data_IF_630407141809
#
_entry.id   IF_630407141809
#
_cell.length_a   1.000
_cell.length_b   1.000
_cell.length_c   1.000
_cell.angle_alpha   90.00
_cell.angle_beta   90.00
_cell.angle_gamma   90.00
#
_symmetry.space_group_name_H-M   'P 1'
#
loop_
_entity.id
_entity.type
_entity.pdbx_description
1 polymer ?
#
# COMPACT_ATOMS: atom_id res chain seq x y z
N UNK A 1 20.20 1.02 5.64
CA UNK A 1 20.96 -0.37 5.91
C UNK A 1 22.07 -0.40 6.00
N UNK A 2 22.92 -0.77 7.25
CA UNK A 2 24.31 -1.09 7.12
C UNK A 2 24.49 -1.98 6.68
N UNK A 3 25.55 -2.34 5.23
CA UNK A 3 25.96 -3.63 4.74
C UNK A 3 27.66 -4.11 5.05
N UNK A 4 27.48 -5.51 5.10
CA UNK A 4 29.20 -5.76 5.06
C UNK A 4 29.70 -5.06 3.70
N UNK A 5 30.91 -4.82 4.01
CA UNK A 5 31.71 -4.14 3.37
C UNK A 5 31.94 -5.16 1.60
N UNK A 6 32.24 -6.64 2.20
CA UNK A 6 32.45 -7.42 1.39
C UNK A 6 30.92 -7.83 0.58
N UNK A 7 29.88 -7.05 0.55
CA UNK A 7 28.66 -7.64 -0.20
C UNK A 7 28.79 -6.25 -1.29
N UNK A 8 29.41 -4.96 -0.81
CA UNK A 8 29.07 -4.28 -2.20
C UNK A 8 29.42 -4.17 -3.06
N UNK A 9 30.71 -5.57 -3.48
CA UNK A 9 30.77 -5.72 -5.07
C UNK A 9 29.95 -5.93 -5.91
N UNK A 10 28.46 -6.41 -5.17
CA UNK A 10 27.31 -7.19 -5.65
C UNK A 10 26.40 -6.11 -5.97
N UNK A 11 25.94 -4.80 -4.92
CA UNK A 11 25.16 -3.99 -4.76
C UNK A 11 25.38 -2.26 -4.87
N UNK A 12 26.72 -2.17 -5.23
CA UNK A 12 27.53 -0.87 -5.07
C UNK A 12 26.75 -0.02 -6.37
N UNK A 13 25.83 0.94 -6.38
CA UNK A 13 25.70 1.66 -8.01
C UNK A 13 26.86 1.55 -9.03
N UNK A 14 27.76 1.81 -8.88
CA UNK A 14 29.08 1.63 -9.25
C UNK A 14 29.52 0.33 -9.95
N UNK A 15 28.96 -0.58 -9.56
CA UNK A 15 29.38 -2.10 -9.92
C UNK A 15 28.81 -1.91 -11.63
N UNK A 16 29.08 -2.66 -12.62
CA UNK A 16 28.19 -3.12 -13.55
C UNK A 16 27.12 -3.82 -13.71
N UNK A 17 26.03 -3.43 -14.23
CA UNK A 17 24.57 -3.59 -14.20
C UNK A 17 24.64 -4.89 -14.74
N UNK A 18 25.32 -5.57 -15.18
CA UNK A 18 25.76 -6.89 -15.75
C UNK A 18 25.87 -7.66 -14.23
N UNK A 19 27.07 -7.12 -13.25
CA UNK A 19 27.39 -8.06 -12.39
C UNK A 19 26.48 -7.83 -11.03
N UNK A 20 25.66 -6.81 -11.47
CA UNK A 20 24.14 -6.72 -10.60
C UNK A 20 23.27 -7.61 -10.98
N UNK A 21 23.03 -8.12 -12.26
CA UNK A 21 22.11 -8.55 -12.70
C UNK A 21 22.47 -10.24 -12.52
N UNK A 22 23.55 -10.89 -12.66
CA UNK A 22 23.75 -12.09 -12.60
C UNK A 22 23.80 -12.47 -11.28
N UNK A 23 24.47 -11.17 -9.95
CA UNK A 23 23.87 -11.35 -8.46
C UNK A 23 22.38 -11.80 -8.10
N UNK A 24 21.93 -10.73 -8.87
CA UNK A 24 20.19 -11.06 -8.83
C UNK A 24 19.69 -12.45 -9.65
N UNK A 25 19.94 -12.86 -10.53
CA UNK A 25 20.07 -14.35 -10.86
C UNK A 25 20.46 -15.67 -9.87
N UNK A 26 21.68 -15.02 -9.74
CA UNK A 26 22.22 -16.67 -9.19
C UNK A 26 22.46 -16.71 -7.90
N UNK A 27 21.68 -15.34 -6.81
CA UNK A 27 21.47 -15.61 -5.22
C UNK A 27 20.31 -15.94 -4.88
N UNK A 28 19.43 -16.51 -6.17
CA UNK A 28 17.59 -16.45 -5.83
C UNK A 28 17.89 -18.14 -4.90
N UNK A 29 17.01 -18.74 -4.15
CA UNK A 29 16.90 -19.88 -4.10
C UNK A 29 17.21 -21.20 -4.66
N UNK A 30 17.76 -22.38 -3.69
CA UNK A 30 18.24 -23.95 -4.38
C UNK A 30 19.44 -23.60 -5.45
N UNK A 31 20.36 -22.13 -5.30
CA UNK A 31 21.62 -22.17 -5.76
C UNK A 31 22.49 -22.23 -4.76
N UNK A 32 23.35 -23.23 -4.58
CA UNK A 32 24.35 -23.66 -3.54
C UNK A 32 25.47 -22.21 -3.89
N UNK A 33 26.27 -21.98 -2.63
CA UNK A 33 26.93 -20.90 -2.81
C UNK A 33 28.07 -21.55 -3.95
N UNK A 34 28.61 -22.73 -4.12
CA UNK A 34 29.12 -23.28 -5.38
C UNK A 34 28.85 -23.27 -6.56
N UNK A 35 27.26 -23.45 -6.86
CA UNK A 35 27.10 -23.22 -8.01
C UNK A 35 27.30 -21.76 -8.99
N UNK A 36 27.31 -20.77 -8.16
CA UNK A 36 27.44 -19.32 -8.53
C UNK A 36 29.00 -19.21 -9.14
N UNK A 37 29.48 -19.04 -10.29
CA UNK A 37 30.53 -19.06 -10.97
C UNK A 37 30.45 -17.52 -10.66
N UNK A 38 30.51 -16.99 -9.39
CA UNK A 38 30.42 -15.00 -9.09
C UNK A 38 32.03 -14.89 -7.74
N UNK A 39 32.82 -14.72 -8.68
CA UNK A 39 34.00 -14.23 -7.33
C UNK A 39 33.78 -13.87 -6.04
N UNK A 40 33.79 -14.33 -5.42
CA UNK A 40 34.04 -14.84 -3.94
C UNK A 40 32.32 -15.38 -3.21
N UNK A 41 31.26 -15.41 -4.37
CA UNK A 41 29.91 -15.95 -4.17
C UNK A 41 30.46 -17.07 -2.78
N UNK A 42 31.36 -18.20 -2.86
CA UNK A 42 31.85 -19.10 -1.75
C UNK A 42 31.53 -18.71 -0.56
N UNK A 43 32.06 -18.02 -0.03
CA UNK A 43 31.95 -17.06 1.43
C UNK A 43 30.26 -16.39 1.90
N UNK A 44 29.41 -16.37 1.11
CA UNK A 44 28.28 -15.57 1.02
C UNK A 44 27.26 -16.67 2.12
N UNK A 45 26.86 -15.99 3.50
CA UNK A 45 25.90 -17.04 3.98
C UNK A 45 25.12 -16.79 3.05
N UNK A 46 23.47 -17.56 3.34
CA UNK A 46 22.38 -17.51 3.05
C UNK A 46 21.75 -15.89 3.55
N UNK A 47 21.54 -15.39 4.33
CA UNK A 47 21.67 -14.15 4.67
C UNK A 47 22.22 -13.22 4.14
N UNK A 48 23.59 -12.80 3.50
CA UNK A 48 23.96 -12.10 2.86
C UNK A 48 23.45 -12.22 0.98
N UNK A 49 22.79 -13.63 1.15
CA UNK A 49 22.26 -13.56 -0.31
C UNK A 49 20.68 -12.79 -0.27
N UNK A 50 20.17 -13.15 0.46
CA UNK A 50 19.31 -12.64 0.90
C UNK A 50 19.20 -11.26 1.13
N UNK A 51 20.03 -10.32 1.73
CA UNK A 51 20.63 -8.93 2.08
C UNK A 51 20.63 -8.32 0.51
N UNK A 52 21.05 -9.34 -0.56
CA UNK A 52 22.59 -8.59 -2.14
C UNK A 52 20.35 -8.73 -2.44
N UNK A 53 20.04 -9.60 -2.56
CA UNK A 53 18.62 -9.59 -3.54
C UNK A 53 17.20 -8.81 -2.94
N UNK A 54 17.60 -8.66 -1.82
CA UNK A 54 16.47 -7.40 -0.90
C UNK A 54 16.97 -6.19 -1.17
N UNK A 55 18.57 -5.53 -1.56
CA UNK A 55 18.54 -4.51 -1.64
C UNK A 55 18.91 -4.21 -3.23
N UNK A 56 18.88 -5.44 -4.32
CA UNK A 56 18.96 -5.55 -5.75
C UNK A 56 17.39 -5.13 -6.06
N UNK A 57 16.21 -5.50 -5.27
CA UNK A 57 14.88 -5.16 -5.33
C UNK A 57 14.78 -3.96 -5.78
N UNK A 58 15.41 -2.97 -4.94
CA UNK A 58 15.50 -1.50 -5.20
C UNK A 58 16.48 -0.88 -6.49
N UNK A 59 16.53 -1.72 -7.45
CA UNK A 59 17.55 -1.18 -8.07
C UNK A 59 17.30 0.08 -9.10
N UNK A 60 17.88 0.59 -9.72
CA UNK A 60 17.38 2.01 -10.80
C UNK A 60 17.55 0.78 -12.46
N UNK A 61 18.37 -0.18 -12.24
CA UNK A 61 17.60 -1.08 -13.89
C UNK A 61 16.75 -1.94 -13.25
N UNK A 62 15.60 -2.04 -14.01
CA UNK A 62 14.19 -2.10 -13.84
C UNK A 62 14.33 -4.07 -14.34
N UNK A 63 15.51 -4.35 -15.12
CA UNK A 63 15.35 -6.15 -15.22
C UNK A 63 16.26 -6.62 -13.80
N UNK A 64 17.33 -5.65 -13.19
CA UNK A 64 17.58 -6.41 -12.27
C UNK A 64 16.55 -6.23 -10.96
N UNK A 65 15.96 -5.30 -11.23
CA UNK A 65 15.34 -5.53 -9.67
C UNK A 65 14.25 -6.18 -9.63
N UNK A 66 13.67 -6.48 -11.10
CA UNK A 66 12.50 -7.65 -11.03
C UNK A 66 12.87 -9.24 -10.98
N UNK A 67 14.25 -9.21 -11.27
CA UNK A 67 14.91 -10.18 -11.06
C UNK A 67 14.83 -10.56 -9.35
N UNK A 68 16.01 -9.74 -9.17
CA UNK A 68 16.18 -9.69 -7.67
C UNK A 68 14.96 -10.04 -6.85
N UNK A 69 13.87 -9.07 -6.97
CA UNK A 69 12.63 -9.29 -6.17
C UNK A 69 12.11 -10.98 -6.52
N UNK A 70 12.18 -11.50 -7.30
CA UNK A 70 11.55 -12.74 -7.92
C UNK A 70 12.31 -14.14 -7.03
N UNK A 71 13.99 -13.91 -7.21
CA UNK A 71 14.86 -14.07 -6.64
C UNK A 71 14.98 -14.52 -5.39
N UNK A 72 14.20 -13.23 -4.32
CA UNK A 72 13.76 -12.60 -3.06
C UNK A 72 12.73 -13.46 -2.71
N UNK A 73 11.62 -13.52 -3.06
CA UNK A 73 10.04 -14.04 -2.90
C UNK A 73 10.56 -15.73 -2.96
N UNK A 74 11.61 -16.17 -3.67
CA UNK A 74 12.06 -17.76 -4.37
C UNK A 74 12.28 -18.91 -3.16
N UNK A 75 12.70 -18.47 -1.88
CA UNK A 75 13.38 -19.19 -0.90
C UNK A 75 12.37 -19.32 0.30
N UNK A 76 12.47 -20.88 0.23
CA UNK A 76 11.64 -22.00 0.96
C UNK A 76 11.93 -21.55 2.96
N UNK A 77 10.80 -22.22 3.25
CA UNK A 77 10.83 -21.30 4.84
C UNK A 77 12.24 -22.36 5.63
N UNK A 78 12.92 -23.24 4.89
CA UNK A 78 13.78 -23.89 5.37
C UNK A 78 15.34 -22.91 5.26
N UNK A 79 15.88 -22.38 4.21
CA UNK A 79 16.54 -21.27 3.73
C UNK A 79 16.37 -20.21 4.59
N UNK A 80 15.41 -19.57 4.40
CA UNK A 80 14.68 -18.52 5.63
C UNK A 80 15.35 -18.69 7.11
N UNK A 81 14.77 -19.86 7.61
CA UNK A 81 15.24 -20.63 8.90
C UNK A 81 16.64 -20.39 9.31
N UNK A 82 17.67 -20.61 8.29
CA UNK A 82 18.86 -20.59 8.16
C UNK A 82 19.48 -19.02 8.05
N UNK A 83 18.80 -18.86 7.24
CA UNK A 83 19.66 -16.98 7.09
C UNK A 83 18.85 -16.38 8.57
N UNK A 84 17.86 -16.63 9.11
CA UNK A 84 16.90 -15.89 10.57
C UNK A 84 18.38 -16.39 11.51
N UNK A 85 19.06 -17.18 11.71
CA UNK A 85 20.10 -17.82 12.82
C UNK A 85 21.32 -16.18 12.45
N UNK A 86 21.62 -15.35 11.53
CA UNK A 86 22.18 -14.33 11.61
C UNK A 86 21.57 -12.94 11.77
N UNK A 87 22.15 -12.20 12.21
CA UNK A 87 21.81 -10.88 12.31
C UNK A 87 21.20 -10.16 11.12
N UNK A 88 19.93 -10.06 11.00
CA UNK A 88 19.44 -9.34 9.31
C UNK A 88 18.76 -7.77 10.11
N UNK A 89 18.67 -6.99 8.94
CA UNK A 89 18.14 -5.54 8.89
C UNK A 89 17.30 -5.50 9.41
N UNK A 90 16.36 -4.52 10.08
CA UNK A 90 14.99 -4.76 10.63
C UNK A 90 14.16 -4.52 8.84
N UNK A 91 14.58 -3.74 7.90
CA UNK A 91 13.78 -3.56 6.98
C UNK A 91 13.75 -4.94 6.03
N UNK A 92 15.09 -5.83 6.15
CA UNK A 92 14.64 -6.81 5.43
C UNK A 92 13.76 -8.20 6.44
N UNK A 93 13.77 -8.13 7.41
CA UNK A 93 12.70 -8.59 8.47
C UNK A 93 11.06 -7.94 8.02
N UNK A 94 10.85 -6.84 7.84
CA UNK A 94 9.98 -6.57 7.75
C UNK A 94 9.29 -6.55 5.95
N UNK A 95 10.04 -6.72 5.13
CA UNK A 95 9.90 -6.97 3.75
C UNK A 95 9.46 -9.08 3.73
N UNK A 96 10.27 -9.50 5.01
CA UNK A 96 10.21 -10.98 4.72
C UNK A 96 8.96 -11.07 5.37
N UNK A 97 8.02 -10.59 6.15
CA UNK A 97 6.88 -10.31 7.16
C UNK A 97 5.87 -10.44 6.25
N UNK A 98 6.26 -9.34 5.29
CA UNK A 98 4.90 -9.24 4.30
C UNK A 98 4.60 -10.36 3.22
N UNK A 99 6.12 -11.23 2.68
CA UNK A 99 5.86 -11.84 1.72
C UNK A 99 5.34 -13.28 2.37
N UNK A 100 5.36 -13.17 3.41
CA UNK A 100 5.19 -14.80 3.91
C UNK A 100 3.90 -14.27 5.34
N UNK A 101 3.10 -13.83 4.83
CA UNK A 101 2.09 -12.93 5.77
C UNK A 101 1.32 -14.26 6.58
N UNK A 102 1.53 -15.67 6.19
CA UNK A 102 0.36 -16.78 6.63
C UNK A 102 1.23 -17.55 7.58
N UNK A 103 2.90 -17.22 7.15
CA UNK A 103 3.97 -18.67 7.80
C UNK A 103 3.69 -18.42 9.38
N UNK A 104 3.14 -18.72 10.34
CA UNK A 104 3.31 -18.76 11.51
C UNK A 104 4.72 -19.02 12.20
N UNK A 105 5.52 -19.95 11.89
CA UNK A 105 6.53 -20.70 11.98
C UNK A 105 8.02 -19.69 11.67
N UNK A 106 7.54 -19.12 10.74
CA UNK A 106 8.45 -18.03 10.40
C UNK A 106 8.40 -16.49 10.69
N UNK A 107 7.58 -16.15 11.73
CA UNK A 107 6.90 -15.38 12.22
C UNK A 107 7.45 -15.16 13.56
N UNK A 108 7.76 -16.60 13.79
CA UNK A 108 8.09 -16.68 15.31
C UNK A 108 9.36 -16.52 15.43
N UNK A 109 10.14 -17.51 14.12
CA UNK A 109 11.78 -17.13 13.76
C UNK A 109 11.95 -15.53 13.88
N UNK A 110 10.91 -14.90 12.91
CA UNK A 110 11.75 -13.58 12.48
C UNK A 110 11.96 -12.57 13.75
N UNK A 111 10.53 -13.20 14.93
CA UNK A 111 10.57 -12.15 16.36
C UNK A 111 12.04 -12.51 17.65
N UNK A 112 12.50 -13.82 17.11
CA UNK A 112 13.48 -14.04 17.34
C UNK A 112 14.65 -13.58 17.18
N UNK A 113 15.22 -13.19 15.57
CA UNK A 113 16.05 -12.97 14.71
C UNK A 113 16.80 -11.94 15.85
N UNK A 114 18.00 -11.64 16.13
CA UNK A 114 18.82 -10.28 17.02
C UNK A 114 18.76 -9.05 16.18
N UNK A 115 18.51 -9.20 15.28
CA UNK A 115 18.03 -7.47 14.44
C UNK A 115 16.14 -7.56 14.10
N UNK A 116 15.80 -8.19 15.10
CA UNK A 116 14.46 -7.23 15.19
C UNK A 116 14.67 -6.36 16.30
N UNK A 117 13.92 -5.14 15.89
CA UNK A 117 13.59 -3.67 16.55
C UNK A 117 12.21 -4.03 16.84
N UNK A 118 12.25 -3.10 17.85
CA UNK A 118 10.13 -3.20 18.69
C UNK A 118 9.05 -2.96 17.32
N UNK A 119 9.75 -2.53 16.33
CA UNK A 119 8.52 -2.87 15.49
C UNK A 119 8.53 -3.75 14.89
N UNK A 120 9.69 -4.38 14.27
CA UNK A 120 9.62 -5.89 13.76
C UNK A 120 9.14 -7.28 14.79
N UNK A 121 8.77 -6.74 16.21
CA UNK A 121 8.41 -7.59 17.15
C UNK A 121 7.08 -6.86 16.99
N UNK A 122 6.60 -5.89 17.08
CA UNK A 122 5.51 -5.25 17.10
C UNK A 122 4.12 -6.28 15.79
N UNK A 123 5.07 -6.03 14.54
CA UNK A 123 4.54 -6.66 13.39
C UNK A 123 4.08 -8.46 13.54
N UNK A 124 5.34 -8.62 13.86
CA UNK A 124 5.33 -10.34 14.42
C UNK A 124 3.79 -10.71 15.17
N UNK A 125 3.76 -10.03 16.22
CA UNK A 125 2.80 -9.92 17.43
C UNK A 125 1.54 -9.79 16.70
N UNK A 126 1.35 -8.30 15.80
CA UNK A 126 0.02 -8.19 15.12
C UNK A 126 -0.43 -9.03 14.65
N UNK A 127 0.87 -10.26 13.80
CA UNK A 127 0.01 -11.48 12.64
C UNK A 127 -0.21 -12.50 13.77
N UNK A 128 0.88 -13.31 14.52
CA UNK A 128 0.93 -14.11 15.37
C UNK A 128 -0.55 -14.06 16.05
N UNK A 129 -0.62 -12.99 16.97
CA UNK A 129 -2.12 -12.79 17.64
C UNK A 129 -3.55 -12.77 16.89
N UNK A 130 -3.43 -12.71 16.19
CA UNK A 130 -4.62 -12.94 15.14
C UNK A 130 -4.44 -14.71 14.70
N UNK A 131 -3.57 -15.60 15.08
CA UNK A 131 -3.23 -17.16 14.52
C UNK A 131 -4.34 -18.01 15.85
N UNK A 132 -3.62 -17.36 17.35
CA UNK A 132 -4.45 -17.93 18.38
C UNK A 132 -5.62 -17.98 18.42
N UNK A 133 -6.64 -16.88 17.85
CA UNK A 133 -7.99 -17.17 17.87
C UNK A 133 -8.88 -18.41 17.28
N UNK A 134 -7.66 -19.28 16.39
CA UNK A 134 -8.76 -20.49 15.64
C UNK A 134 -8.59 -22.00 16.34
N UNK A 135 -8.62 -22.07 16.89
CA UNK A 135 -8.97 -23.25 17.75
C UNK A 135 -10.38 -24.31 18.10
N UNK A 136 -10.57 -24.38 17.01
CA UNK A 136 -11.75 -25.60 16.95
C UNK A 136 -13.09 -25.31 16.98
N UNK A 137 -13.90 -26.11 16.57
CA UNK A 137 -13.96 -26.54 15.48
C UNK A 137 -15.12 -26.34 14.37
N UNK A 138 -14.89 -26.69 12.97
CA UNK A 138 -15.88 -26.81 11.94
C UNK A 138 -17.65 -26.37 11.40
N UNK A 139 -17.26 -25.33 10.57
CA UNK A 139 -17.77 -26.31 9.35
C UNK A 139 -17.95 -25.30 7.98
N UNK A 140 -17.70 -25.43 6.97
CA UNK A 140 -17.47 -25.49 5.55
C UNK A 140 -17.08 -24.16 4.81
N UNK A 141 -16.59 -23.60 3.54
CA UNK A 141 -16.87 -23.17 2.83
C UNK A 141 -17.18 -21.71 2.61
N UNK A 142 -16.02 -20.61 1.65
CA UNK A 142 -16.73 -19.23 2.42
C UNK A 142 -17.48 -18.71 1.15
N UNK A 143 -16.82 -17.51 0.88
CA UNK A 143 -15.66 -16.40 1.01
C UNK A 143 -16.80 -15.37 1.37
N UNK A 144 -16.31 -14.79 2.80
CA UNK A 144 -16.51 -13.42 2.95
C UNK A 144 -15.43 -12.62 3.78
N UNK A 145 -15.14 -11.51 3.35
CA UNK A 145 -14.18 -10.16 3.52
C UNK A 145 -14.07 -10.12 5.56
N UNK A 146 -12.86 -10.59 5.54
CA UNK A 146 -12.55 -10.11 6.92
C UNK A 146 -11.49 -8.76 7.18
N UNK A 147 -12.91 -7.76 7.11
CA UNK A 147 -12.49 -6.02 8.08
C UNK A 147 -11.45 -6.32 9.44
N UNK A 148 -11.50 -7.58 10.15
CA UNK A 148 -10.87 -7.26 11.35
C UNK A 148 -9.89 -6.65 11.86
N UNK A 149 -8.73 -6.60 11.12
CA UNK A 149 -7.53 -5.97 11.81
C UNK A 149 -7.43 -4.53 11.74
N UNK A 150 -8.29 -3.63 10.96
CA UNK A 150 -8.17 -2.02 10.73
C UNK A 150 -8.85 -1.42 12.29
N UNK A 151 -9.67 -1.95 12.97
CA UNK A 151 -10.70 -1.22 13.67
C UNK A 151 -9.80 -0.92 14.80
N UNK A 152 -8.74 -2.01 15.73
CA UNK A 152 -7.84 -2.09 16.44
C UNK A 152 -7.05 -1.38 16.35
N UNK A 153 -5.81 -0.84 15.06
CA UNK A 153 -4.80 0.08 14.79
C UNK A 153 -5.71 1.22 14.72
N UNK A 154 -6.90 1.60 14.15
CA UNK A 154 -7.63 2.56 14.05
C UNK A 154 -7.83 3.26 15.17
N UNK A 155 -8.27 2.76 15.91
CA UNK A 155 -8.79 2.55 17.69
C UNK A 155 -7.71 3.40 18.08
N UNK A 156 -6.23 2.58 18.70
CA UNK A 156 -5.12 3.37 18.86
C UNK A 156 -4.70 4.80 18.03
N UNK A 157 -4.88 4.53 16.66
CA UNK A 157 -4.75 5.97 15.90
C UNK A 157 -5.56 7.38 16.28
N UNK A 158 -7.05 6.93 16.48
CA UNK A 158 -8.23 7.78 16.51
C UNK A 158 -8.12 8.33 18.29
N UNK A 159 -7.54 7.52 18.85
CA UNK A 159 -7.39 7.77 20.60
C UNK A 159 -5.86 8.60 20.54
N UNK A 160 -5.05 8.83 19.54
CA UNK A 160 -4.13 9.66 19.47
C UNK A 160 -4.71 11.04 19.25
N UNK A 161 -5.40 10.96 18.00
CA UNK A 161 -5.70 11.67 17.44
C UNK A 161 -6.84 12.64 18.18
N UNK A 162 -7.40 12.25 18.97
CA UNK A 162 -8.56 12.77 20.08
C UNK A 162 -7.95 13.78 21.13
N UNK A 163 -6.54 13.41 21.27
CA UNK A 163 -5.49 14.36 22.09
C UNK A 163 -4.21 15.50 21.76
N UNK A 164 -4.44 15.53 20.08
CA UNK A 164 -3.63 16.67 19.26
C UNK A 164 -4.70 17.46 19.22
N UNK A 165 -4.24 18.65 19.56
CA UNK A 165 -4.64 20.14 18.47
C UNK A 165 -4.82 20.20 17.35
N UNK A 166 -5.71 21.53 16.51
CA UNK A 166 -5.65 21.82 15.31
C UNK A 166 -4.60 21.30 14.51
N UNK A 167 -3.78 22.40 15.05
CA UNK A 167 -2.14 22.43 14.49
C UNK A 167 -1.18 21.30 14.35
N UNK A 168 -1.45 20.64 14.90
CA UNK A 168 -0.54 19.26 15.67
C UNK A 168 -1.85 18.02 14.29
N UNK A 169 -2.78 18.01 13.87
CA UNK A 169 -3.69 17.50 13.00
C UNK A 169 -3.16 17.75 11.62
N UNK A 170 -3.07 19.33 11.50
CA UNK A 170 -2.64 20.09 10.13
C UNK A 170 -1.18 19.02 9.75
N UNK A 171 -0.63 19.25 10.90
CA UNK A 171 0.88 18.44 10.10
C UNK A 171 1.32 17.37 9.94
N UNK A 172 0.30 16.58 11.12
CA UNK A 172 -0.07 15.00 10.78
C UNK A 172 -0.77 14.40 9.32
N UNK A 173 -2.26 15.49 9.29
CA UNK A 173 -2.39 15.47 7.69
C UNK A 173 -1.88 15.37 6.39
N UNK A 174 -0.42 16.72 6.51
CA UNK A 174 0.53 16.51 5.53
C UNK A 174 1.60 15.56 5.66
N UNK A 175 1.91 14.87 6.30
CA UNK A 175 3.24 13.80 6.58
C UNK A 175 2.76 12.86 6.79
N UNK A 176 1.68 12.03 7.46
CA UNK A 176 1.41 10.99 7.74
C UNK A 176 0.82 9.70 6.96
N UNK A 177 0.13 8.78 6.81
CA UNK A 177 0.28 7.52 6.51
C UNK A 177 -0.66 7.33 5.83
N UNK A 178 -1.70 6.48 5.62
CA UNK A 178 -2.49 6.17 5.06
C UNK A 178 -3.97 6.57 6.00
N UNK A 179 -3.69 5.37 7.13
CA UNK A 179 -4.53 5.32 8.03
C UNK A 179 -5.08 6.59 8.66
N UNK A 180 -3.72 7.68 9.29
CA UNK A 180 -4.42 9.06 9.48
C UNK A 180 -5.27 9.85 8.69
N UNK A 181 -4.57 9.95 7.00
CA UNK A 181 -5.17 11.07 6.39
C UNK A 181 -6.83 9.58 6.50
N UNK A 182 -7.03 8.73 6.24
CA UNK A 182 -8.64 8.12 6.36
C UNK A 182 -8.99 8.62 7.41
N UNK A 183 -8.93 9.23 8.45
CA UNK A 183 -9.16 9.39 10.04
C UNK A 183 -9.32 11.16 10.03
N UNK A 184 -8.09 11.63 9.08
CA UNK A 184 -8.30 13.29 9.19
C UNK A 184 -8.88 14.11 8.32
N UNK A 185 -9.43 12.91 7.18
CA UNK A 185 -10.47 13.72 6.16
C UNK A 185 -11.82 14.17 6.56
N UNK A 186 -12.40 13.38 7.19
CA UNK A 186 -13.45 13.44 8.40
C UNK A 186 -13.71 14.42 9.27
N UNK A 187 -12.37 14.93 9.33
CA UNK A 187 -12.55 16.02 10.67
C UNK A 187 -13.15 17.05 10.76
N UNK A 188 -13.62 17.40 11.86
CA UNK A 188 -14.70 18.76 12.45
C UNK A 188 -13.71 19.71 11.44
N UNK A 189 -12.49 20.34 11.74
CA UNK A 189 -12.08 21.33 11.61
C UNK A 189 -11.70 21.16 9.57
N UNK A 190 -12.02 21.59 8.81
CA UNK A 190 -11.80 21.97 7.38
C UNK A 190 -10.76 22.05 6.86
N UNK A 191 -9.66 23.23 7.58
CA UNK A 191 -8.51 23.40 7.52
C UNK A 191 -7.55 22.02 7.51
N UNK A 192 -7.89 20.94 8.64
CA UNK A 192 -7.29 19.90 8.58
C UNK A 192 -7.77 19.16 7.55
N UNK A 193 -8.94 18.71 7.28
CA UNK A 193 -9.17 18.05 5.67
C UNK A 193 -9.00 18.47 4.56
N UNK A 194 -7.99 19.67 4.57
CA UNK A 194 -7.45 21.02 3.49
C UNK A 194 -6.20 20.57 3.43
N UNK A 195 -5.73 20.01 4.62
CA UNK A 195 -4.31 19.69 4.96
C UNK A 195 -3.86 17.93 4.33
N UNK A 196 -4.97 17.26 4.77
CA UNK A 196 -4.77 15.80 3.99
C UNK A 196 -5.03 15.94 2.63
N UNK A 197 -5.72 16.83 2.36
CA UNK A 197 -5.82 16.71 0.47
C UNK A 197 -4.47 17.17 -0.22
N UNK A 198 -3.82 17.79 0.55
CA UNK A 198 -2.09 18.45 0.20
C UNK A 198 -1.21 17.43 0.11
N UNK A 199 -1.24 16.56 0.48
CA UNK A 199 -0.51 15.53 0.86
C UNK A 199 0.18 15.00 -0.59
N UNK A 200 1.37 15.04 -0.36
CA UNK A 200 1.86 14.43 -1.66
C UNK A 200 2.26 12.80 -1.79
N UNK A 201 1.45 12.34 -0.70
CA UNK A 201 1.01 10.35 -0.94
C UNK A 201 -0.08 10.33 -1.26
N UNK A 202 -1.12 11.37 -1.01
CA UNK A 202 -2.35 10.41 -0.96
C UNK A 202 -2.20 10.23 -3.16
N UNK A 203 -3.15 9.01 -3.27
CA UNK A 203 -3.30 8.07 -3.89
C UNK A 203 -4.40 8.54 -5.09
N UNK A 204 -4.36 8.16 -5.67
CA UNK A 204 -5.51 8.31 -6.70
C UNK A 204 -6.87 7.50 -6.62
N UNK A 205 -6.29 6.33 -5.97
CA UNK A 205 -7.44 5.58 -5.11
C UNK A 205 -7.88 5.87 -3.66
N UNK A 206 -7.34 6.36 -3.18
CA UNK A 206 -7.89 7.02 -2.04
C UNK A 206 -9.21 8.42 -2.30
N UNK A 207 -8.34 9.41 -3.21
CA UNK A 207 -9.61 9.86 -3.86
C UNK A 207 -10.74 9.94 -4.23
N UNK A 208 -10.64 8.00 -5.49
CA UNK A 208 -11.83 7.59 -5.47
C UNK A 208 -13.04 7.23 -4.64
N UNK A 209 -12.13 6.66 -3.68
CA UNK A 209 -12.89 6.46 -2.52
C UNK A 209 -13.57 7.72 -1.37
N UNK A 210 -13.05 8.43 -1.46
CA UNK A 210 -13.69 9.66 -1.25
C UNK A 210 -14.71 9.98 -1.69
N UNK A 211 -14.89 10.51 -3.31
CA UNK A 211 -15.57 10.53 -4.41
C UNK A 211 -17.09 10.11 -4.03
N UNK A 212 -16.65 8.65 -3.84
CA UNK A 212 -17.78 7.88 -3.51
C UNK A 212 -18.30 7.77 -2.05
N UNK A 213 -17.58 8.72 -1.09
CA UNK A 213 -18.39 8.00 0.04
C UNK A 213 -19.59 8.75 0.04
N UNK A 214 -20.35 8.86 0.82
CA UNK A 214 -21.41 9.41 1.49
C UNK A 214 -21.31 9.85 2.90
N UNK A 215 -19.62 10.21 3.44
CA UNK A 215 -19.79 11.15 4.52
C UNK A 215 -18.94 12.02 4.48
N UNK A 216 -18.38 11.91 3.60
CA UNK A 216 -17.23 13.08 2.64
C UNK A 216 -17.85 14.55 3.00
N UNK A 217 -17.16 15.67 3.12
CA UNK A 217 -17.76 16.90 3.52
C UNK A 217 -17.72 18.05 1.75
N UNK A 218 -18.69 18.54 1.58
CA UNK A 218 -18.81 19.35 0.28
C UNK A 218 -17.72 20.16 0.11
N UNK A 219 -16.84 20.54 0.93
CA UNK A 219 -15.61 21.62 0.77
C UNK A 219 -14.60 20.74 0.45
N UNK A 220 -14.42 19.24 0.88
CA UNK A 220 -13.62 17.84 0.33
C UNK A 220 -13.72 18.16 -1.08
N UNK A 221 -14.63 17.51 -1.38
CA UNK A 221 -15.36 17.67 -2.64
C UNK A 221 -15.40 18.51 -4.25
N UNK A 222 -15.23 20.19 -3.54
CA UNK A 222 -15.07 21.10 -3.84
C UNK A 222 -12.91 20.93 -4.40
N UNK A 223 -12.38 20.70 -3.42
CA UNK A 223 -10.94 20.74 -3.54
C UNK A 223 -10.62 19.76 -4.74
N UNK A 224 -11.37 18.87 -4.71
CA UNK A 224 -10.99 17.47 -5.43
C UNK A 224 -11.34 18.21 -7.31
N UNK A 225 -12.30 18.47 -7.12
CA UNK A 225 -13.35 19.15 -8.32
C UNK A 225 -12.85 20.18 -8.77
N UNK A 226 -11.40 20.57 -8.42
CA UNK A 226 -10.74 21.86 -8.41
C UNK A 226 -9.17 21.09 -9.29
N UNK A 227 -8.85 20.11 -8.90
CA UNK A 227 -7.47 20.00 -8.91
C UNK A 227 -7.78 18.90 -10.24
N UNK A 228 -6.64 19.67 -11.23
CA UNK A 228 -7.09 18.95 -12.99
C UNK A 228 -6.48 17.77 -13.32
N UNK A 229 -5.67 17.25 -12.13
CA UNK A 229 -4.85 15.97 -12.64
C UNK A 229 -5.73 14.95 -11.65
N UNK A 230 -6.82 14.88 -10.60
CA UNK A 230 -7.74 14.06 -10.28
C UNK A 230 -8.58 13.55 -10.98
N UNK A 231 -9.14 15.01 -11.27
CA UNK A 231 -10.16 15.41 -12.55
C UNK A 231 -10.06 14.29 -13.73
N UNK A 232 -8.82 14.09 -14.24
CA UNK A 232 -8.20 13.74 -15.66
C UNK A 232 -8.63 11.87 -15.42
N UNK A 233 -8.87 11.67 -14.51
CA UNK A 233 -9.31 10.21 -13.97
C UNK A 233 -11.13 9.86 -14.04
N UNK A 234 -11.62 9.35 -14.98
CA UNK A 234 -13.04 8.91 -15.45
C UNK A 234 -13.86 8.96 -14.42
N UNK A 235 -13.07 8.03 -13.39
CA UNK A 235 -13.69 7.64 -12.00
C UNK A 235 -14.48 8.45 -11.12
N UNK A 236 -13.51 9.32 -11.05
CA UNK A 236 -13.19 10.81 -9.51
C UNK A 236 -14.55 11.20 -10.34
N UNK A 237 -14.33 11.90 -11.53
CA UNK A 237 -15.48 12.64 -12.37
C UNK A 237 -17.13 11.66 -12.31
N UNK A 238 -17.17 10.32 -12.33
CA UNK A 238 -18.84 9.65 -12.12
C UNK A 238 -18.83 9.61 -10.35
N UNK A 239 -17.77 9.60 -9.83
CA UNK A 239 -17.58 9.80 -8.05
C UNK A 239 -18.42 11.09 -7.81
N UNK A 240 -17.73 12.16 -8.41
CA UNK A 240 -18.29 13.85 -7.86
C UNK A 240 -20.08 13.82 -8.83
N UNK A 241 -20.17 12.63 -9.72
CA UNK A 241 -21.57 13.26 -10.02
C UNK A 241 -22.54 12.70 -9.60
N UNK A 242 -22.18 11.00 -9.12
CA UNK A 242 -23.20 9.93 -8.47
C UNK A 242 -23.15 10.51 -7.16
N UNK A 243 -22.03 11.50 -6.19
CA UNK A 243 -22.55 11.69 -4.78
C UNK A 243 -23.34 12.68 -4.39
N UNK A 244 -24.19 12.47 -3.92
CA UNK A 244 -25.77 13.82 -3.53
C UNK A 244 -24.78 14.56 -2.55
N UNK A 245 -23.52 14.98 -2.50
CA UNK A 245 -22.93 16.06 -1.37
C UNK A 245 -22.42 16.93 -2.16
N UNK A 246 -21.71 16.39 -3.67
CA UNK A 246 -21.39 17.04 -4.76
C UNK A 246 -22.29 18.45 -4.77
N UNK A 247 -21.74 19.80 -5.24
CA UNK A 247 -22.83 21.04 -5.30
C UNK A 247 -22.69 20.53 -6.77
N UNK A 248 -24.29 20.82 -6.97
CA UNK A 248 -25.08 20.59 -8.03
C UNK A 248 -24.23 21.14 -9.92
N UNK A 249 -23.40 22.46 -9.59
CA UNK A 249 -23.05 23.15 -10.17
C UNK A 249 -21.72 21.88 -11.07
N UNK A 250 -21.19 22.04 -10.00
CA UNK A 250 -19.58 20.83 -10.12
C UNK A 250 -19.94 20.32 -10.74
N UNK A 251 -21.52 19.26 -10.40
CA UNK A 251 -21.98 17.75 -11.04
C UNK A 251 -22.08 17.92 -12.57
N UNK A 252 -22.73 19.59 -12.88
CA UNK A 252 -23.69 19.36 -14.11
C UNK A 252 -22.57 19.99 -15.43
N UNK A 253 -21.29 20.77 -14.58
CA UNK A 253 -20.44 20.60 -15.04
C UNK A 253 -19.12 19.50 -15.73
N UNK A 254 -19.39 18.36 -15.18
CA UNK A 254 -18.48 17.33 -15.18
C UNK A 254 -19.66 16.02 -16.18
N UNK A 255 -20.56 16.51 -16.24
CA UNK A 255 -22.34 15.52 -16.56
C UNK A 255 -21.33 15.71 -18.17
N UNK A 256 -20.88 16.85 -18.62
CA UNK A 256 -20.55 17.03 -20.10
C UNK A 256 -19.64 16.12 -20.60
N UNK A 257 -18.44 15.41 -19.82
CA UNK A 257 -17.53 15.23 -20.47
C UNK A 257 -17.39 13.33 -19.84
N UNK A 258 -19.13 13.02 -19.56
CA UNK A 258 -19.23 11.32 -19.39
C UNK A 258 -19.53 10.68 -20.72
N UNK A 259 -19.10 9.55 -20.94
CA UNK A 259 -19.39 8.87 -22.07
C UNK A 259 -21.21 7.80 -21.99
N UNK A 260 -21.74 7.62 -23.16
CA UNK A 260 -23.47 7.48 -23.20
C UNK A 260 -23.48 6.54 -21.94
N UNK A 261 -22.91 5.00 -22.22
CA UNK A 261 -22.77 4.47 -21.02
C UNK A 261 -23.08 4.32 -19.90
N UNK A 262 -22.32 5.67 -19.29
CA UNK A 262 -22.33 5.82 -17.49
C UNK A 262 -23.76 7.25 -17.67
N UNK A 263 -23.49 8.07 -18.53
CA UNK A 263 -24.90 8.70 -18.58
C UNK A 263 -26.13 7.85 -18.37
N UNK A 264 -25.97 6.67 -18.95
CA UNK A 264 -27.30 5.44 -18.64
C UNK A 264 -27.66 5.18 -17.44
N UNK A 265 -26.21 5.10 -16.80
CA UNK A 265 -26.54 4.58 -15.06
C UNK A 265 -26.94 6.03 -14.43
N UNK A 266 -26.44 6.85 -14.71
CA UNK A 266 -26.68 8.16 -14.05
C UNK A 266 -28.03 8.78 -13.94
N UNK A 267 -28.59 8.53 -15.38
CA UNK A 267 -30.18 8.63 -15.43
C UNK A 267 -30.94 7.61 -14.80
N UNK A 268 -30.80 6.50 -13.99
CA UNK A 268 -31.25 5.61 -13.40
C UNK A 268 -31.13 5.88 -12.27
N UNK A 269 -29.63 6.02 -11.89
CA UNK A 269 -29.67 6.33 -10.54
C UNK A 269 -30.73 7.00 -9.69
N UNK A 270 -31.01 6.21 -8.29
CA UNK A 270 -31.14 7.49 -6.98
C UNK A 270 -31.16 7.82 -6.21
N UNK A 271 -29.70 7.65 -6.49
CA UNK A 271 -28.50 8.56 -5.30
C UNK A 271 -28.16 9.77 -5.89
N UNK A 272 -28.49 10.43 -7.10
CA UNK A 272 -28.40 11.52 -7.48
C UNK A 272 -29.54 12.65 -7.56
N UNK A 273 -29.60 13.65 -7.81
CA UNK A 273 -30.65 14.55 -7.87
C UNK A 273 -31.45 14.63 -9.22
N UNK A 274 -32.37 15.05 -8.55
CA UNK A 274 -33.51 14.82 -10.02
C UNK A 274 -33.13 15.66 -10.82
N UNK A 275 -32.71 17.02 -10.96
CA UNK A 275 -32.16 17.57 -11.80
C UNK A 275 -31.07 16.75 -12.64
N UNK A 276 -30.19 16.64 -11.81
CA UNK A 276 -29.04 15.69 -13.13
C UNK A 276 -29.81 14.47 -13.30
N UNK A 277 -30.36 13.84 -13.20
CA UNK A 277 -30.92 12.28 -13.49
C UNK A 277 -31.71 12.99 -15.08
N UNK A 278 -32.27 14.31 -14.73
CA UNK A 278 -33.16 14.78 -16.11
C UNK A 278 -32.24 15.19 -17.09
N UNK A 279 -31.43 15.24 -16.68
CA UNK A 279 -30.17 16.23 -17.28
C UNK A 279 -29.45 15.11 -17.87
N UNK A 280 -28.97 14.21 -17.67
CA UNK A 280 -28.31 13.35 -17.90
C UNK A 280 -28.87 12.37 -19.00
N UNK A 281 -30.46 12.13 -18.54
CA UNK A 281 -31.29 11.98 -19.78
C UNK A 281 -31.77 12.65 -21.35
N UNK A 282 -32.07 13.54 -20.60
CA UNK A 282 -32.11 14.70 -21.99
C UNK A 282 -30.74 14.76 -22.93
N UNK A 283 -29.56 14.91 -22.23
CA UNK A 283 -27.92 14.97 -22.87
C UNK A 283 -27.88 13.37 -23.70
N UNK A 284 -28.17 11.97 -23.30
CA UNK A 284 -28.10 10.63 -23.70
C UNK A 284 -28.93 10.68 -25.17
N UNK A 285 -30.24 11.69 -24.87
CA UNK A 285 -31.08 11.73 -26.36
C UNK A 285 -30.24 12.40 -27.25
N UNK A 286 -29.69 13.46 -27.03
CA UNK A 286 -29.26 14.33 -28.01
C UNK A 286 -27.82 13.71 -28.45
N UNK A 287 -27.28 12.66 -27.72
CA UNK A 287 -26.25 11.71 -28.32
C UNK A 287 -26.69 10.51 -29.10
N UNK A 288 -27.71 10.60 -29.14
CA UNK A 288 -28.31 9.55 -30.49
C UNK A 288 -27.94 10.15 -31.87
#
# INVERSE_FOLDING_TARGET
MKVRESLLKYISPKVPVEVRRDAARLFSSGSSAQDVQVEGAEKLTTADRLTILFILSFDSDPETSKEAATGFAAFDTGELATALADKLDPRLLRSLISLHSDDAELHTLIADNPGADATVKELVAAKVGAQEAVAGPESKEGPESSEEPEEEEEGSIYKRLQKMNAAEKIKLGLTGGKAERGLLINDANKIVSNAVLKNPRITDGEIIMLVNSKTASDEVLRMIARNREWVKNPQVKIGLITNPKTPLPIAMRFLDYIEKRELAKIAKSKNVSSVLSSNAMRKMERMR
#
